data_IF_038476464052
#
_entry.id   IF_038476464052
#
_cell.length_a   1.000
_cell.length_b   1.000
_cell.length_c   1.000
_cell.angle_alpha   90.00
_cell.angle_beta   90.00
_cell.angle_gamma   90.00
#
_symmetry.space_group_name_H-M   'P 1'
#
loop_
_entity.id
_entity.type
_entity.pdbx_description
1 polymer ?
#
# COMPACT_ATOMS: atom_id res chain seq x y z
N UNK A 1 -5.67 -11.02 -30.90
CA UNK A 1 -5.92 -10.51 -30.15
C UNK A 1 -6.36 -11.00 -28.52
N UNK A 2 -5.12 -10.97 -27.36
CA UNK A 2 -5.33 -11.69 -26.75
C UNK A 2 -6.98 -10.95 -25.69
N UNK A 3 -7.65 -11.96 -25.58
CA UNK A 3 -8.88 -11.14 -25.09
C UNK A 3 -8.33 -11.30 -23.77
N UNK A 4 -8.18 -9.93 -23.32
CA UNK A 4 -8.35 -9.82 -21.17
C UNK A 4 -8.98 -10.76 -20.81
N UNK A 5 -8.74 -11.42 -19.16
CA UNK A 5 -9.61 -11.82 -18.05
C UNK A 5 -11.09 -10.97 -17.94
N UNK A 6 -12.09 -10.90 -17.93
CA UNK A 6 -13.11 -10.49 -17.61
C UNK A 6 -13.45 -10.19 -16.17
N UNK A 7 -13.88 -9.28 -15.49
CA UNK A 7 -14.07 -9.10 -14.04
C UNK A 7 -14.00 -9.94 -13.25
N UNK A 8 -14.84 -11.00 -13.69
CA UNK A 8 -14.82 -12.27 -12.74
C UNK A 8 -14.01 -12.90 -12.52
N UNK A 9 -13.21 -13.12 -13.90
CA UNK A 9 -12.17 -14.20 -14.09
C UNK A 9 -10.59 -13.88 -13.26
N UNK A 10 -10.73 -12.41 -13.33
CA UNK A 10 -9.64 -11.90 -12.16
C UNK A 10 -10.06 -11.88 -10.92
N UNK A 11 -11.15 -11.72 -10.40
CA UNK A 11 -11.66 -11.60 -8.82
C UNK A 11 -11.68 -13.82 -8.49
N UNK A 12 -11.66 -14.64 -9.36
CA UNK A 12 -11.74 -15.82 -9.15
C UNK A 12 -10.31 -16.32 -9.31
N UNK A 13 -10.10 -15.54 -10.10
CA UNK A 13 -8.17 -16.04 -10.30
C UNK A 13 -7.31 -15.42 -8.72
N UNK A 14 -8.13 -14.58 -8.08
CA UNK A 14 -6.95 -14.00 -7.30
C UNK A 14 -7.63 -13.79 -5.46
N UNK A 15 -8.70 -14.33 -5.79
CA UNK A 15 -9.20 -14.08 -4.46
C UNK A 15 -8.92 -14.62 -3.11
N UNK A 16 -8.09 -15.59 -3.26
CA UNK A 16 -7.76 -16.19 -2.08
C UNK A 16 -6.39 -15.60 -1.89
N UNK A 17 -5.65 -15.15 -2.92
CA UNK A 17 -4.16 -14.17 -2.69
C UNK A 17 -4.64 -12.92 -2.11
N UNK A 18 -5.62 -12.10 -2.35
CA UNK A 18 -6.21 -10.67 -1.81
C UNK A 18 -6.22 -11.08 -0.71
N UNK A 19 -7.29 -11.71 -0.75
CA UNK A 19 -7.83 -12.75 1.32
C UNK A 19 -6.72 -12.78 2.11
N UNK A 20 -5.33 -13.46 1.24
CA UNK A 20 -4.09 -13.26 2.31
C UNK A 20 -3.45 -12.16 2.40
N UNK A 21 -3.31 -11.39 1.31
CA UNK A 21 -2.85 -10.14 1.64
C UNK A 21 -3.42 -9.52 2.66
N UNK A 22 -4.88 -9.15 2.96
CA UNK A 22 -5.53 -8.48 3.96
C UNK A 22 -5.12 -8.72 5.22
N UNK A 23 -5.58 -10.36 5.15
CA UNK A 23 -4.98 -10.70 6.76
C UNK A 23 -3.70 -10.35 7.27
N UNK A 24 -2.93 -10.37 6.22
CA UNK A 24 -1.30 -9.91 6.42
C UNK A 24 -1.36 -8.74 7.19
N UNK A 25 -2.06 -7.76 6.37
CA UNK A 25 -1.88 -5.90 7.05
C UNK A 25 -2.47 -5.90 8.10
N UNK A 26 -3.88 -6.56 8.32
CA UNK A 26 -4.34 -6.80 9.77
C UNK A 26 -3.71 -7.36 10.65
N UNK A 27 -3.17 -8.58 10.72
CA UNK A 27 -2.16 -8.93 11.16
C UNK A 27 -0.85 -7.66 11.98
N UNK A 28 -0.31 -7.42 10.92
CA UNK A 28 0.61 -6.28 11.19
C UNK A 28 0.14 -5.14 11.74
N UNK A 29 -1.18 -4.60 11.31
CA UNK A 29 -1.93 -3.67 12.53
C UNK A 29 -1.75 -3.94 13.70
N UNK A 30 -2.56 -5.08 14.35
CA UNK A 30 -2.64 -5.69 15.12
C UNK A 30 -1.39 -5.82 16.23
N UNK A 31 -0.09 -6.14 15.71
CA UNK A 31 1.36 -6.66 16.08
C UNK A 31 1.79 -4.87 16.29
N UNK A 32 1.72 -4.02 15.75
CA UNK A 32 1.93 -2.59 16.21
C UNK A 32 1.10 -2.34 17.31
N UNK A 33 0.04 -2.43 17.50
CA UNK A 33 -1.09 -1.98 18.96
C UNK A 33 -0.51 -2.42 19.79
N UNK A 34 -0.30 -3.66 19.75
CA UNK A 34 -0.07 -4.28 20.98
C UNK A 34 1.84 -4.17 21.00
N UNK A 35 2.65 -3.67 20.47
CA UNK A 35 3.81 -3.20 20.76
C UNK A 35 3.96 -2.16 21.70
N UNK A 36 5.17 -2.57 22.49
CA UNK A 36 5.90 -2.05 23.91
C UNK A 36 6.40 -0.33 22.59
N UNK A 37 5.69 0.71 23.36
CA UNK A 37 6.34 1.82 22.90
C UNK A 37 5.29 2.76 21.98
N UNK A 38 3.68 2.05 21.42
CA UNK A 38 2.96 2.18 20.95
C UNK A 38 2.48 4.04 20.25
N UNK A 39 3.35 4.68 21.28
CA UNK A 39 3.00 6.05 21.29
C UNK A 39 4.14 6.65 20.36
N UNK A 40 4.91 5.79 20.38
CA UNK A 40 6.21 6.02 18.90
C UNK A 40 5.63 6.30 17.65
N UNK A 41 5.05 4.52 17.46
CA UNK A 41 4.89 4.28 16.36
C UNK A 41 3.54 5.23 16.03
N UNK A 42 2.76 5.70 17.10
CA UNK A 42 1.77 6.35 16.45
C UNK A 42 1.69 8.07 16.27
N UNK A 43 3.11 8.17 16.68
CA UNK A 43 3.83 9.66 15.92
C UNK A 43 4.36 9.40 14.81
N UNK A 44 5.09 8.38 14.45
CA UNK A 44 5.89 8.19 13.30
C UNK A 44 4.80 8.44 11.97
N UNK A 45 5.19 9.53 11.04
CA UNK A 45 4.12 9.80 9.45
C UNK A 45 3.94 8.63 8.87
N UNK A 46 4.92 7.71 8.90
CA UNK A 46 4.74 6.85 8.17
C UNK A 46 3.55 5.64 8.35
N UNK A 47 3.33 5.76 10.03
CA UNK A 47 1.97 5.26 10.25
C UNK A 47 0.65 5.43 9.42
N UNK A 48 0.79 6.63 9.28
CA UNK A 48 -0.77 7.48 8.61
C UNK A 48 -0.37 7.61 7.00
N UNK A 49 0.67 7.00 6.83
CA UNK A 49 0.68 6.86 5.15
C UNK A 49 0.53 5.34 4.79
N UNK A 50 1.28 4.61 5.87
CA UNK A 50 0.24 3.30 5.44
C UNK A 50 -1.26 2.65 5.63
N UNK A 51 -1.57 3.63 6.44
CA UNK A 51 -3.18 3.93 6.66
C UNK A 51 -3.79 4.58 5.43
N UNK A 52 -3.03 5.41 4.97
CA UNK A 52 -4.02 6.00 3.72
C UNK A 52 -3.73 5.45 2.23
N UNK A 53 -2.57 4.30 2.65
CA UNK A 53 -2.03 3.69 1.00
C UNK A 53 -3.30 2.21 0.55
N UNK A 54 -3.95 2.08 2.42
CA UNK A 54 -5.35 1.44 2.36
C UNK A 54 -6.57 1.65 1.97
N UNK A 55 -6.68 3.10 2.60
CA UNK A 55 -7.98 3.65 1.74
C UNK A 55 -8.23 3.72 0.36
N UNK A 56 -6.66 3.93 -0.21
CA UNK A 56 -6.50 4.38 -1.69
C UNK A 56 -7.08 3.02 -2.45
N UNK A 57 -6.87 2.11 -2.13
CA UNK A 57 -6.87 0.63 -2.60
C UNK A 57 -8.98 0.58 -2.76
N UNK A 58 -9.28 1.03 -1.67
CA UNK A 58 -10.49 1.40 -1.94
C UNK A 58 -10.95 2.62 -2.95
N UNK A 59 -10.28 3.49 -3.29
CA UNK A 59 -11.00 3.94 -4.16
C UNK A 59 -11.74 3.75 -5.60
N UNK A 60 -12.71 4.61 -6.45
CA UNK A 60 -13.06 4.17 -7.34
C UNK A 60 -12.09 4.26 -8.59
N UNK A 61 -12.66 3.54 -9.65
CA UNK A 61 -12.19 3.30 -10.54
C UNK A 61 -10.82 2.73 -11.15
N UNK A 62 -9.82 2.94 -12.03
CA UNK A 62 -8.23 2.16 -12.05
C UNK A 62 -7.32 3.11 -11.79
N UNK A 63 -5.57 3.06 -11.81
CA UNK A 63 -5.11 3.53 -11.21
C UNK A 63 -4.43 3.30 -9.55
N UNK A 64 -5.45 2.99 -8.75
CA UNK A 64 -4.75 2.18 -7.25
C UNK A 64 -3.56 2.22 -6.97
N UNK A 65 -2.68 1.15 -8.02
CA UNK A 65 -1.31 1.15 -8.19
C UNK A 65 -0.10 2.17 -8.13
N UNK A 66 -0.68 3.06 -8.89
CA UNK A 66 -0.08 4.28 -9.24
C UNK A 66 -0.37 5.45 -8.20
N UNK A 67 -1.53 5.61 -7.67
CA UNK A 67 -1.79 6.44 -6.54
C UNK A 67 -1.10 6.03 -5.41
N UNK A 68 -0.82 4.57 -5.37
CA UNK A 68 -0.04 4.17 -4.20
C UNK A 68 1.14 4.51 -4.06
N UNK A 69 1.77 3.99 -5.12
CA UNK A 69 3.17 4.55 -5.50
C UNK A 69 3.81 5.84 -5.62
N UNK A 70 2.81 6.55 -6.06
CA UNK A 70 2.77 8.27 -5.82
C UNK A 70 2.74 8.38 -3.99
N UNK A 71 2.24 8.01 -3.64
CA UNK A 71 2.05 8.23 -2.14
C UNK A 71 3.47 7.78 -0.92
N UNK A 72 4.39 6.71 -1.87
CA UNK A 72 5.13 6.50 -1.27
C UNK A 72 6.54 7.33 -2.29
N UNK A 73 6.49 7.71 -2.96
CA UNK A 73 7.32 8.61 -3.22
C UNK A 73 7.90 9.34 -2.84
N UNK A 74 9.24 9.65 -3.06
CA UNK A 74 10.10 11.13 -2.41
C UNK A 74 9.76 12.04 -3.70
N UNK A 75 9.85 13.41 -3.40
CA UNK A 75 9.67 14.78 -4.40
C UNK A 75 10.68 14.36 -5.46
N UNK A 76 10.06 14.38 -6.50
CA UNK A 76 10.86 14.96 -7.88
C UNK A 76 12.15 16.04 -7.65
N UNK A 77 13.52 15.87 -7.51
CA UNK A 77 14.56 16.48 -7.41
C UNK A 77 14.79 16.92 -8.51
N UNK A 78 14.87 18.17 -9.30
CA UNK A 78 15.35 18.41 -10.89
C UNK A 78 16.79 18.76 -11.04
N UNK A 79 17.79 19.06 -9.34
CA UNK A 79 19.20 18.75 -9.07
C UNK A 79 19.31 18.16 -8.18
N UNK A 80 18.84 16.68 -8.22
CA UNK A 80 19.45 15.80 -7.52
C UNK A 80 20.86 15.03 -7.84
N UNK A 81 21.51 15.61 -6.68
CA UNK A 81 23.04 15.12 -6.96
C UNK A 81 23.55 13.73 -5.96
N UNK A 82 23.39 12.33 -6.42
CA UNK A 82 23.57 11.75 -5.48
C UNK A 82 24.48 11.63 -4.47
N UNK A 83 24.59 11.45 -3.20
CA UNK A 83 25.78 11.26 -2.52
C UNK A 83 27.03 10.99 -2.93
N UNK A 84 28.40 12.12 -3.20
CA UNK A 84 28.99 12.19 -3.40
C UNK A 84 30.17 10.97 -3.34
N UNK A 85 31.07 9.98 -3.59
CA UNK A 85 31.89 9.28 -3.47
C UNK A 85 32.83 10.22 -2.72
#
# INVERSE_FOLDING_TARGET
MASGLTAAGVLDRHFLEVRGRILELAAIFDRLDRGTGVENAQADPRLEQLKEGVKLLLSEGTGRAEKIQMLFSDEYLPNWKPAGK
#
